data_IF_479333861269
#
_entry.id   IF_479333861269
#
_cell.length_a   1.000
_cell.length_b   1.000
_cell.length_c   1.000
_cell.angle_alpha   90.00
_cell.angle_beta   90.00
_cell.angle_gamma   90.00
#
_symmetry.space_group_name_H-M   'P 1'
#
loop_
_entity.id
_entity.type
_entity.pdbx_description
1 polymer ?
#
# COMPACT_ATOMS: atom_id res chain seq x y z
N UNK A 1 5.60 -13.21 -3.90
CA UNK A 1 4.38 -13.33 -4.57
C UNK A 1 4.49 -14.28 -5.90
N UNK A 2 5.45 -14.80 -6.01
CA UNK A 2 5.74 -15.55 -7.29
C UNK A 2 5.52 -17.01 -6.79
N UNK A 3 6.05 -16.64 -5.46
CA UNK A 3 5.72 -18.35 -5.11
C UNK A 3 4.75 -19.17 -4.72
N UNK A 4 3.56 -18.02 -4.00
CA UNK A 4 2.37 -18.27 -4.09
C UNK A 4 1.34 -18.07 -5.01
N UNK A 5 1.89 -18.16 -6.26
CA UNK A 5 1.08 -17.82 -7.37
C UNK A 5 0.14 -18.60 -7.97
N UNK A 6 0.67 -19.99 -7.46
CA UNK A 6 -0.27 -21.73 -7.81
C UNK A 6 -1.03 -21.07 -7.56
N UNK A 7 -0.84 -21.33 -5.86
CA UNK A 7 -1.70 -21.44 -4.58
C UNK A 7 -3.13 -20.69 -5.15
N UNK A 8 -3.09 -18.88 -5.37
CA UNK A 8 -4.11 -18.28 -5.58
C UNK A 8 -4.72 -18.99 -6.60
N UNK A 9 -4.01 -19.28 -8.00
CA UNK A 9 -4.68 -19.89 -9.03
C UNK A 9 -5.78 -21.03 -8.91
N UNK A 10 -5.51 -22.26 -7.89
CA UNK A 10 -5.89 -23.00 -7.09
C UNK A 10 -7.39 -22.46 -6.88
N UNK A 11 -6.66 -21.45 -5.83
CA UNK A 11 -8.26 -20.71 -5.09
C UNK A 11 -9.15 -20.46 -6.13
N UNK A 12 -8.49 -19.26 -7.14
CA UNK A 12 -9.60 -19.15 -8.13
C UNK A 12 -10.17 -19.50 -8.49
N UNK A 13 -9.75 -20.81 -9.32
CA UNK A 13 -9.64 -22.05 -9.97
C UNK A 13 -11.63 -23.07 -9.16
N UNK A 14 -11.52 -22.91 -7.48
CA UNK A 14 -12.43 -23.19 -6.96
C UNK A 14 -13.72 -22.42 -6.74
N UNK A 15 -13.50 -20.86 -7.50
CA UNK A 15 -14.31 -20.29 -7.14
C UNK A 15 -14.29 -19.14 -5.86
N UNK A 16 -13.42 -19.25 -5.04
CA UNK A 16 -12.71 -18.80 -3.51
C UNK A 16 -12.74 -17.38 -3.98
N UNK A 17 -12.81 -16.49 -2.77
CA UNK A 17 -12.60 -15.37 -2.92
C UNK A 17 -11.18 -15.02 -1.88
N UNK A 18 -10.24 -14.63 -2.70
CA UNK A 18 -8.86 -14.48 -2.31
C UNK A 18 -8.41 -12.90 -1.66
N UNK A 19 -8.19 -13.18 0.08
CA UNK A 19 -8.20 -11.39 -0.23
C UNK A 19 -6.21 -11.61 0.28
N UNK A 20 -5.52 -10.51 -0.28
CA UNK A 20 -4.47 -10.34 -0.11
C UNK A 20 -4.10 -9.07 0.39
N UNK A 21 -3.06 -9.28 1.75
CA UNK A 21 -2.23 -8.10 2.38
C UNK A 21 -0.87 -7.83 1.76
N UNK A 22 -1.60 -6.71 0.64
CA UNK A 22 -0.18 -6.50 -0.16
C UNK A 22 -0.26 -7.57 -1.23
N UNK A 23 -0.26 -6.43 -2.42
CA UNK A 23 -0.01 -7.17 -4.12
C UNK A 23 0.78 -6.12 -5.11
N UNK A 24 1.23 -6.23 -6.13
CA UNK A 24 2.10 -5.64 -6.55
C UNK A 24 1.86 -4.11 -6.70
N UNK A 25 1.30 -3.31 -6.73
CA UNK A 25 0.96 -1.88 -6.35
C UNK A 25 1.79 -1.81 -4.98
N UNK A 26 1.66 -2.43 -3.94
CA UNK A 26 2.73 -2.25 -3.30
C UNK A 26 4.33 -2.35 -3.38
N UNK A 27 4.52 -3.12 -4.02
CA UNK A 27 6.00 -2.57 -4.45
C UNK A 27 5.82 -1.41 -5.30
N UNK A 28 5.16 -1.35 -6.43
CA UNK A 28 5.62 -0.13 -7.22
C UNK A 28 5.72 1.07 -6.24
N UNK A 29 4.40 1.70 -5.52
CA UNK A 29 4.90 2.42 -4.71
C UNK A 29 5.68 2.70 -3.63
N UNK A 30 6.47 1.73 -2.92
CA UNK A 30 7.50 1.85 -2.57
C UNK A 30 9.13 1.58 -2.95
N UNK A 31 9.11 0.70 -4.26
CA UNK A 31 10.08 1.24 -5.35
C UNK A 31 9.96 2.37 -5.96
N UNK A 32 9.06 3.21 -6.00
CA UNK A 32 8.83 4.64 -6.76
C UNK A 32 9.36 5.64 -5.78
N UNK A 33 8.77 5.68 -4.79
CA UNK A 33 9.19 6.24 -3.55
C UNK A 33 10.45 6.36 -3.11
N UNK A 34 11.28 5.92 -3.72
CA UNK A 34 13.02 5.78 -3.32
C UNK A 34 13.53 6.57 -4.61
N UNK A 35 12.60 6.96 -5.69
CA UNK A 35 13.46 7.40 -6.64
C UNK A 35 12.56 9.02 -6.76
N UNK A 36 13.79 9.63 -7.24
CA UNK A 36 13.65 11.48 -7.00
C UNK A 36 13.07 11.66 -8.71
N UNK A 37 13.42 11.10 -9.52
CA UNK A 37 13.04 11.61 -11.22
C UNK A 37 11.68 10.62 -11.59
N UNK A 38 10.70 11.67 -12.43
CA UNK A 38 9.76 11.50 -12.76
C UNK A 38 9.72 10.48 -13.68
N UNK A 39 10.57 10.07 -14.92
CA UNK A 39 11.04 9.29 -16.04
C UNK A 39 11.39 7.97 -15.39
N UNK A 40 12.22 7.73 -14.39
CA UNK A 40 13.38 6.85 -13.98
C UNK A 40 11.86 5.99 -13.11
N UNK A 41 11.01 6.93 -12.64
CA UNK A 41 9.43 5.85 -11.89
C UNK A 41 8.81 5.82 -13.21
N UNK A 42 8.43 5.88 -14.06
CA UNK A 42 7.55 5.63 -14.98
C UNK A 42 7.94 4.43 -15.35
N UNK A 43 9.42 4.49 -15.71
CA UNK A 43 10.38 3.27 -16.75
C UNK A 43 10.21 1.67 -15.55
N UNK A 44 10.70 2.45 -14.38
CA UNK A 44 10.43 1.48 -12.93
C UNK A 44 8.76 0.62 -13.02
N UNK A 45 7.88 1.74 -13.13
CA UNK A 45 6.50 1.25 -13.10
C UNK A 45 6.46 0.05 -13.83
N UNK A 46 6.53 0.67 -15.62
CA UNK A 46 6.25 -0.26 -16.58
C UNK A 46 7.29 -1.47 -16.28
N UNK A 47 8.32 -1.13 -16.14
CA UNK A 47 9.02 -2.80 -15.74
C UNK A 47 8.52 -3.81 -14.64
N UNK A 48 8.23 -3.49 -13.62
CA UNK A 48 7.90 -3.69 -12.59
C UNK A 48 6.17 -4.84 -13.35
N UNK A 49 5.74 -3.98 -14.03
CA UNK A 49 4.18 -4.76 -13.92
C UNK A 49 4.48 -5.39 -15.24
N UNK A 50 5.49 -5.70 -16.08
CA UNK A 50 5.77 -6.44 -16.93
C UNK A 50 6.06 -7.67 -16.73
N UNK A 51 6.92 -7.47 -15.72
CA UNK A 51 7.68 -8.38 -14.90
C UNK A 51 6.61 -9.11 -14.08
N UNK A 52 5.73 -8.74 -13.20
CA UNK A 52 5.18 -9.85 -12.54
C UNK A 52 4.48 -10.21 -13.28
N UNK A 53 3.19 -9.35 -14.03
CA UNK A 53 2.24 -10.02 -15.04
C UNK A 53 1.93 -10.32 -16.41
N UNK A 54 3.30 -10.13 -16.68
CA UNK A 54 3.47 -10.73 -18.20
C UNK A 54 4.60 -11.84 -18.06
N UNK A 55 5.92 -11.72 -17.41
CA UNK A 55 6.71 -12.74 -17.23
C UNK A 55 6.51 -13.65 -16.40
N UNK A 56 6.26 -13.52 -15.21
CA UNK A 56 5.80 -13.78 -14.13
C UNK A 56 4.27 -14.88 -14.50
N UNK A 57 3.47 -13.90 -14.82
CA UNK A 57 2.05 -14.22 -15.31
C UNK A 57 1.39 -14.53 -13.69
N UNK A 58 1.45 -13.84 -12.76
CA UNK A 58 0.83 -14.10 -11.59
C UNK A 58 -0.86 -13.42 -11.73
N UNK A 59 -1.71 -14.06 -11.15
CA UNK A 59 -2.99 -13.87 -11.33
C UNK A 59 -3.34 -11.66 -11.16
N UNK A 60 -4.01 -11.57 -12.10
CA UNK A 60 -4.05 -9.95 -11.96
C UNK A 60 -5.28 -9.97 -11.14
N UNK A 61 -5.61 -8.95 -10.28
CA UNK A 61 -6.52 -8.87 -9.12
C UNK A 61 -7.93 -8.12 -10.00
N UNK A 62 -8.76 -8.65 -9.21
CA UNK A 62 -10.33 -7.80 -9.89
C UNK A 62 -10.52 -6.51 -9.09
N UNK A 63 -9.87 -6.56 -8.14
CA UNK A 63 -10.37 -5.29 -7.26
C UNK A 63 -8.84 -4.81 -6.23
N UNK A 64 -8.31 -4.01 -6.28
CA UNK A 64 -6.87 -3.25 -5.53
C UNK A 64 -7.82 -2.45 -4.68
N UNK A 65 -7.53 -2.06 -3.51
CA UNK A 65 -7.53 -1.09 -2.65
C UNK A 65 -6.73 -0.58 -2.09
N UNK A 66 -6.73 1.08 -1.95
CA UNK A 66 -5.52 1.73 -1.42
C UNK A 66 -5.96 2.55 -0.02
N UNK A 67 -6.16 1.31 1.70
CA UNK A 67 -6.46 2.29 2.53
C UNK A 67 -5.81 3.22 2.98
N UNK A 68 -5.86 5.00 2.78
CA UNK A 68 -5.37 6.20 3.12
C UNK A 68 -5.48 6.57 4.52
N UNK A 69 -5.14 6.20 5.27
CA UNK A 69 -5.10 6.18 6.92
C UNK A 69 -4.45 7.60 7.21
N UNK A 70 -4.59 8.49 7.91
CA UNK A 70 -4.68 9.98 8.62
C UNK A 70 -2.72 9.91 8.85
N UNK A 71 -1.81 10.67 8.69
CA UNK A 71 -0.77 10.77 9.01
C UNK A 71 -0.26 10.57 10.36
N UNK A 72 -1.32 11.01 11.51
CA UNK A 72 -0.98 10.58 12.61
C UNK A 72 -1.13 10.04 13.25
N UNK A 73 -1.75 8.80 12.72
CA UNK A 73 -2.01 7.27 13.10
C UNK A 73 -0.61 6.73 12.33
N UNK A 74 -0.13 6.69 11.58
CA UNK A 74 1.39 6.41 10.63
C UNK A 74 2.62 7.06 12.12
N UNK A 75 2.48 8.39 12.23
CA UNK A 75 3.06 8.77 13.66
C UNK A 75 3.32 7.92 14.32
N UNK A 76 1.88 8.14 15.20
CA UNK A 76 2.06 7.43 16.39
C UNK A 76 2.33 5.43 16.69
N UNK A 77 2.16 5.01 15.36
CA UNK A 77 2.17 3.58 15.09
C UNK A 77 4.03 3.50 15.05
N UNK A 78 4.60 4.03 14.74
CA UNK A 78 6.05 4.68 14.43
C UNK A 78 6.86 4.74 15.35
N UNK A 79 6.32 5.45 16.63
CA UNK A 79 6.91 5.44 17.79
C UNK A 79 6.74 4.75 18.99
N UNK A 80 5.49 3.87 18.47
CA UNK A 80 4.64 2.53 19.52
C UNK A 80 6.20 1.40 18.86
N UNK A 81 6.15 1.01 18.25
CA UNK A 81 6.77 0.31 17.54
C UNK A 81 8.49 0.06 18.03
N UNK A 82 8.87 1.08 18.79
CA UNK A 82 10.20 1.40 19.09
C UNK A 82 10.58 1.85 20.91
N UNK A 83 9.20 1.47 21.62
CA UNK A 83 9.49 1.41 22.38
C UNK A 83 9.93 0.28 23.84
N UNK A 84 10.01 -0.80 23.24
CA UNK A 84 10.60 -2.30 22.94
C UNK A 84 12.09 -2.18 23.25
N UNK A 85 12.66 -2.34 24.62
CA UNK A 85 13.76 -2.99 25.39
C UNK A 85 15.48 -1.86 24.73
N UNK A 86 15.37 -1.04 23.18
CA UNK A 86 16.85 -0.77 23.14
C UNK A 86 17.05 1.30 23.57
N UNK A 87 17.06 1.36 24.47
CA UNK A 87 17.22 2.75 24.90
C UNK A 87 18.62 3.66 25.11
N UNK A 88 19.45 2.67 25.15
CA UNK A 88 20.76 3.58 24.80
C UNK A 88 21.57 4.26 23.88
N UNK A 89 21.08 3.86 22.62
CA UNK A 89 21.51 4.23 21.19
C UNK A 89 20.71 5.63 20.60
N UNK A 90 20.32 6.42 21.72
CA UNK A 90 19.63 7.43 21.53
C UNK A 90 20.11 8.99 21.04
N UNK A 91 21.16 9.20 20.69
CA UNK A 91 21.89 10.55 19.80
C UNK A 91 21.65 10.49 18.79
N UNK A 92 20.80 9.82 18.05
CA UNK A 92 20.72 10.21 16.58
C UNK A 92 18.97 9.86 16.48
N UNK A 93 17.95 9.89 17.26
CA UNK A 93 16.84 8.96 16.88
C UNK A 93 15.26 10.43 16.09
N UNK A 94 16.23 11.99 16.33
CA UNK A 94 14.93 12.56 15.47
C UNK A 94 15.49 12.34 13.66
N UNK A 95 16.90 12.56 13.11
CA UNK A 95 16.66 12.59 12.08
C UNK A 95 16.48 11.22 11.26
N UNK A 96 16.50 10.00 12.22
CA UNK A 96 15.70 9.03 11.34
C UNK A 96 14.23 8.72 11.50
N UNK A 97 13.68 9.50 12.48
CA UNK A 97 12.16 9.36 12.26
C UNK A 97 11.49 10.39 11.49
N UNK A 98 12.41 11.49 11.08
CA UNK A 98 11.92 12.79 9.97
C UNK A 98 12.45 11.77 8.92
N UNK A 99 13.37 11.32 8.40
CA UNK A 99 13.49 10.25 7.18
C UNK A 99 12.35 8.87 7.34
N UNK A 100 12.32 8.67 8.25
CA UNK A 100 11.00 7.56 7.95
C UNK A 100 10.03 8.39 7.55
N UNK A 101 9.27 9.53 8.18
CA UNK A 101 7.91 10.00 7.89
C UNK A 101 7.86 10.50 6.74
N UNK A 102 9.41 11.29 5.52
CA UNK A 102 9.76 11.90 4.76
C UNK A 102 9.53 10.68 4.02
N UNK A 103 9.79 9.53 3.75
CA UNK A 103 9.25 8.31 3.27
C UNK A 103 8.29 8.20 3.07
N UNK A 104 7.76 7.62 4.29
CA UNK A 104 6.15 7.12 4.21
C UNK A 104 5.08 8.60 3.57
N UNK A 105 5.76 9.88 3.58
CA UNK A 105 5.01 10.81 3.06
C UNK A 105 5.11 10.41 1.36
N UNK A 106 6.21 10.07 0.80
CA UNK A 106 6.37 9.86 -0.53
C UNK A 106 5.57 8.72 -0.66
N UNK A 107 5.88 7.67 0.04
CA UNK A 107 5.44 6.55 -0.61
C UNK A 107 3.65 6.91 -0.64
N UNK A 108 2.75 7.50 0.16
CA UNK A 108 1.66 7.46 0.25
C UNK A 108 1.22 8.54 -1.28
N UNK A 109 2.20 9.81 -1.38
CA UNK A 109 2.09 10.79 -2.64
C UNK A 109 2.23 9.42 -4.39
N UNK A 110 3.24 8.69 -4.04
CA UNK A 110 2.82 7.23 -5.02
C UNK A 110 1.97 6.92 -5.19
N UNK A 111 1.31 5.91 -3.87
CA UNK A 111 -0.41 5.34 -3.78
C UNK A 111 -1.43 6.23 -4.13
N UNK A 112 -1.33 7.67 -4.01
CA UNK A 112 -1.86 8.60 -4.84
C UNK A 112 -1.96 8.81 -6.11
N UNK A 113 -0.71 9.10 -6.55
CA UNK A 113 -0.61 8.78 -8.19
C UNK A 113 -1.03 7.42 -8.92
N UNK A 114 -0.72 6.05 -7.71
CA UNK A 114 -1.03 5.33 -8.33
C UNK A 114 -3.12 5.19 -8.55
N UNK A 115 -3.45 5.25 -7.88
CA UNK A 115 -5.17 5.50 -7.65
C UNK A 115 -5.63 6.64 -8.76
N UNK A 116 -4.84 7.73 -9.69
CA UNK A 116 -5.27 8.34 -10.47
C UNK A 116 -5.46 7.83 -11.82
N UNK A 117 -4.46 7.07 -12.04
CA UNK A 117 -3.46 6.45 -13.03
C UNK A 117 -3.26 4.72 -13.48
N UNK A 118 -4.11 4.27 -12.37
CA UNK A 118 -3.91 2.89 -12.73
C UNK A 118 -5.33 2.37 -12.01
N UNK A 119 -5.63 1.23 -11.71
CA UNK A 119 -7.32 0.12 -11.54
C UNK A 119 -6.57 0.02 -10.00
N UNK A 120 -6.30 1.11 -9.32
CA UNK A 120 -6.25 1.07 -7.90
C UNK A 120 -6.99 1.99 -7.33
N UNK A 121 -8.17 1.74 -6.41
CA UNK A 121 -9.35 2.53 -5.52
C UNK A 121 -8.74 2.65 -4.73
N UNK A 122 -8.77 4.21 -4.34
CA UNK A 122 -8.48 5.05 -3.24
C UNK A 122 -9.56 4.84 -1.68
N UNK A 123 -9.80 4.60 -0.83
CA UNK A 123 -10.65 4.30 0.72
C UNK A 123 -9.79 5.38 1.32
N UNK A 124 -10.67 6.20 1.57
CA UNK A 124 -10.14 7.33 2.84
C UNK A 124 -10.29 6.72 3.94
N UNK A 125 -9.55 6.94 5.33
CA UNK A 125 -9.94 6.16 6.16
C UNK A 125 -10.36 7.37 7.37
N UNK A 126 -9.73 8.33 6.70
CA UNK A 126 -10.14 9.48 8.08
C UNK A 126 -11.37 10.01 8.25
N UNK A 127 -12.39 10.69 9.30
CA UNK A 127 -13.31 11.51 9.45
C UNK A 127 -13.08 13.00 8.79
N UNK A 128 -13.81 13.25 8.74
CA UNK A 128 -14.02 15.10 8.62
C UNK A 128 -12.90 15.87 9.39
N UNK A 129 -12.72 15.58 10.58
CA UNK A 129 -11.65 16.05 11.63
C UNK A 129 -10.19 15.46 11.01
N UNK A 130 -10.28 14.80 9.82
CA UNK A 130 -8.63 13.87 9.71
C UNK A 130 -8.28 12.81 11.00
N UNK A 131 -9.29 12.32 11.66
CA UNK A 131 -8.86 11.78 12.46
C UNK A 131 -9.38 10.32 11.98
N UNK A 132 -8.64 8.98 12.69
CA UNK A 132 -8.88 7.55 12.13
C UNK A 132 -10.65 7.56 12.50
N UNK A 133 -11.25 7.10 10.99
CA UNK A 133 -12.65 6.75 11.57
C UNK A 133 -12.76 5.03 11.78
N UNK A 134 -13.91 5.47 12.63
CA UNK A 134 -14.27 3.87 13.25
C UNK A 134 -14.25 2.70 12.09
N UNK A 135 -14.01 1.72 12.78
CA UNK A 135 -13.68 0.53 11.81
C UNK A 135 -15.16 0.23 11.06
N UNK A 136 -16.18 -0.16 11.88
CA UNK A 136 -17.05 0.20 10.81
C UNK A 136 -17.49 1.40 10.12
N UNK A 137 -17.28 2.00 9.95
CA UNK A 137 -17.45 3.40 8.95
C UNK A 137 -16.19 2.62 7.82
N UNK A 138 -15.48 2.33 8.23
CA UNK A 138 -14.33 2.53 6.91
C UNK A 138 -14.32 0.73 6.18
N UNK A 139 -15.39 0.06 6.85
CA UNK A 139 -15.83 -1.40 6.28
C UNK A 139 -16.82 -0.82 5.36
N UNK A 140 -17.91 -0.40 6.14
CA UNK A 140 -19.11 0.37 4.70
C UNK A 140 -18.17 1.00 3.68
N UNK A 141 -17.23 1.89 3.98
CA UNK A 141 -16.83 2.64 2.37
C UNK A 141 -16.02 1.42 1.82
N UNK A 142 -15.16 0.22 2.51
CA UNK A 142 -14.81 -1.07 1.33
C UNK A 142 -16.02 -1.70 0.77
N UNK A 143 -16.77 -1.69 1.83
CA UNK A 143 -17.90 -2.51 0.75
C UNK A 143 -18.64 -1.67 -0.53
N UNK A 144 -19.04 -0.19 -0.09
CA UNK A 144 -19.24 0.26 -1.19
C UNK A 144 -18.44 0.32 -2.62
N UNK A 145 -17.28 0.15 -2.09
CA UNK A 145 -16.37 0.16 -3.38
C UNK A 145 -16.33 -1.50 -4.17
N UNK A 146 -16.25 -2.30 -3.57
CA UNK A 146 -16.77 -3.88 -3.83
C UNK A 146 -17.86 -4.17 -4.66
N UNK A 147 -18.72 -3.82 -3.96
CA UNK A 147 -20.24 -3.71 -4.65
C UNK A 147 -20.32 -3.10 -5.95
N UNK A 148 -19.86 -1.71 -5.96
CA UNK A 148 -19.89 -1.12 -7.48
C UNK A 148 -18.86 -1.59 -8.34
N UNK A 149 -17.86 -2.65 -7.96
CA UNK A 149 -16.82 -3.60 -9.29
C UNK A 149 -17.93 -4.65 -9.90
N UNK A 150 -18.73 -5.32 -8.38
CA UNK A 150 -19.07 -6.26 -9.21
C UNK A 150 -20.48 -5.93 -10.39
#
# INVERSE_FOLDING_TARGET
>A
RWDVSAEIKEHLDKGDVVFLDRYVFSNLAYQCAKLNDQQEKEKLRKWILNFEFEYFNIPKPDINIFLDVPPSVVEQKLQENRTGSDREYLKGKSDIHEKSLLFQKKVREEYLFLCKNYDLTYIDCSTDNHLLAPIEVVFERILSEIVKAC
#
